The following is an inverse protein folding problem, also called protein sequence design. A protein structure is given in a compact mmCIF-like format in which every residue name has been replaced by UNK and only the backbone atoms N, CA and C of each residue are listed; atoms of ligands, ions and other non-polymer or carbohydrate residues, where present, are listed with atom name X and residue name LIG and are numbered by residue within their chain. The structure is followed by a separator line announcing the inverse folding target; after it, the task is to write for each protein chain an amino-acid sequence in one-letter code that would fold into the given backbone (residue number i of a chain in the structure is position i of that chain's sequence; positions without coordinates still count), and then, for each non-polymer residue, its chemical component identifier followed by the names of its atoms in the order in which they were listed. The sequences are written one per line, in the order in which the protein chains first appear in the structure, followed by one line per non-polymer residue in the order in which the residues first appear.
data_IF_055177288286
#
_entry.id   IF_055177288286
#
_cell.length_a   1.000
_cell.length_b   1.000
_cell.length_c   1.000
_cell.angle_alpha   90.00
_cell.angle_beta   90.00
_cell.angle_gamma   90.00
#
_symmetry.space_group_name_H-M   'P 1'
#
loop_
_entity.id
_entity.type
_entity.pdbx_description
1 polymer ?
#
# COMPACT_ATOMS: atom_id res chain seq x y z
N UNK A 1 -51.92 10.76 34.04
CA UNK A 1 -50.70 10.88 34.63
C UNK A 1 -49.75 10.33 33.79
N UNK A 2 -48.92 10.85 32.92
CA UNK A 2 -48.02 10.67 31.84
C UNK A 2 -46.78 9.96 32.10
N UNK A 3 -46.94 8.75 31.82
CA UNK A 3 -45.96 8.09 31.86
C UNK A 3 -44.65 8.34 31.27
N UNK A 4 -43.93 9.03 32.11
CA UNK A 4 -42.68 9.71 32.14
C UNK A 4 -41.27 8.23 31.92
N UNK A 5 -41.73 7.00 32.32
CA UNK A 5 -40.90 6.41 32.53
C UNK A 5 -40.89 5.17 30.87
N UNK A 6 -41.35 5.43 30.02
CA UNK A 6 -41.01 4.75 29.09
C UNK A 6 -39.82 5.39 27.95
N UNK A 7 -40.09 7.01 28.13
CA UNK A 7 -39.04 7.57 27.12
C UNK A 7 -37.37 7.79 27.61
N UNK A 8 -37.28 7.62 28.86
CA UNK A 8 -35.84 7.46 29.29
C UNK A 8 -34.94 6.04 28.82
N UNK A 9 -35.91 4.52 28.51
CA UNK A 9 -35.24 3.93 28.18
C UNK A 9 -35.17 3.31 27.10
N UNK A 10 -35.88 3.92 25.87
CA UNK A 10 -35.68 4.03 24.68
C UNK A 10 -34.18 5.45 24.17
N UNK A 11 -34.02 6.42 25.05
CA UNK A 11 -32.87 7.12 24.69
C UNK A 11 -31.50 6.24 25.29
N UNK A 12 -31.31 5.39 26.06
CA UNK A 12 -30.32 4.73 26.72
C UNK A 12 -30.11 3.69 25.24
N UNK A 13 -30.85 3.23 24.55
CA UNK A 13 -30.77 2.07 23.83
C UNK A 13 -29.71 2.89 22.44
N UNK A 14 -29.87 4.10 22.44
CA UNK A 14 -29.30 4.80 21.16
C UNK A 14 -27.91 5.15 21.64
N UNK A 15 -27.24 4.82 22.45
CA UNK A 15 -25.59 4.76 23.21
C UNK A 15 -24.52 4.15 23.01
N UNK A 16 -25.32 2.51 22.27
CA UNK A 16 -24.53 1.49 22.35
C UNK A 16 -24.30 1.50 20.87
N UNK A 17 -23.85 2.74 19.61
CA UNK A 17 -22.71 2.64 18.79
C UNK A 17 -21.54 1.63 19.20
N UNK A 18 -21.35 0.29 18.24
CA UNK A 18 -19.62 -0.20 18.46
C UNK A 18 -18.80 1.26 18.56
N UNK A 19 -17.78 1.39 19.48
CA UNK A 19 -17.22 2.33 19.36
C UNK A 19 -16.00 1.69 17.73
N UNK A 20 -16.91 2.64 16.89
CA UNK A 20 -15.95 2.32 15.74
C UNK A 20 -14.31 2.60 15.69
N UNK A 21 -13.85 1.61 15.64
CA UNK A 21 -12.31 1.66 15.75
C UNK A 21 -11.62 2.91 14.83
N UNK A 22 -11.88 3.62 15.50
CA UNK A 22 -11.16 5.52 15.24
C UNK A 22 -9.85 5.21 15.42
N UNK A 23 -9.15 4.16 14.75
CA UNK A 23 -7.85 3.83 15.17
C UNK A 23 -6.81 2.73 14.42
N UNK A 24 -7.02 2.83 13.39
CA UNK A 24 -5.75 2.56 12.22
C UNK A 24 -6.15 2.71 10.82
N UNK A 25 -5.33 3.49 10.19
CA UNK A 25 -4.17 3.58 9.52
C UNK A 25 -4.47 3.06 8.06
N UNK A 26 -3.30 3.89 6.99
CA UNK A 26 -2.73 3.10 5.98
C UNK A 26 -2.31 1.97 6.15
N UNK A 27 -2.40 0.74 6.37
CA UNK A 27 -1.40 -0.61 6.26
C UNK A 27 -0.94 -0.85 5.00
N UNK A 28 0.22 -1.15 4.49
CA UNK A 28 0.53 -1.09 3.07
C UNK A 28 1.85 -1.94 2.95
N UNK A 29 2.37 -2.49 1.89
CA UNK A 29 3.31 -3.17 1.48
C UNK A 29 4.33 -2.01 0.49
N UNK A 30 5.97 -1.80 0.51
CA UNK A 30 6.53 -0.66 -0.24
C UNK A 30 7.59 -1.55 -0.69
N UNK A 31 8.37 -1.30 -1.78
CA UNK A 31 9.46 -1.25 -2.04
C UNK A 31 10.44 -0.27 -2.05
N UNK A 32 11.30 -0.26 -0.88
CA UNK A 32 12.51 0.64 -0.65
C UNK A 32 13.74 -0.11 -1.39
N UNK A 33 14.13 1.11 -1.88
CA UNK A 33 15.29 1.42 -2.44
C UNK A 33 16.42 1.63 -1.81
N UNK A 34 16.49 2.42 -1.03
CA UNK A 34 17.75 2.07 0.05
C UNK A 34 17.27 2.52 1.36
N UNK A 35 18.12 1.88 2.43
CA UNK A 35 18.56 2.98 3.64
C UNK A 35 19.34 4.16 3.90
N UNK A 36 18.67 4.73 4.60
CA UNK A 36 19.58 5.94 4.78
C UNK A 36 20.25 6.69 5.89
N UNK A 37 19.39 6.22 7.11
CA UNK A 37 19.85 6.42 8.10
C UNK A 37 18.70 5.56 9.10
N UNK A 38 19.53 4.99 10.02
CA UNK A 38 18.87 4.28 11.24
C UNK A 38 19.65 4.21 12.62
N UNK A 39 19.20 5.30 13.74
CA UNK A 39 19.26 5.72 14.75
C UNK A 39 18.65 5.05 15.89
N UNK A 40 19.48 5.02 17.21
CA UNK A 40 18.07 4.78 17.98
C UNK A 40 17.52 6.17 18.82
N UNK A 41 16.46 6.47 19.05
CA UNK A 41 15.83 7.68 19.25
C UNK A 41 14.89 7.48 20.69
N UNK A 42 14.78 8.72 21.19
CA UNK A 42 14.03 8.28 22.46
C UNK A 42 13.91 9.39 23.33
N UNK A 43 12.98 10.35 24.21
CA UNK A 43 13.07 10.89 24.98
C UNK A 43 12.17 10.32 26.14
N UNK A 44 10.99 9.57 26.05
CA UNK A 44 10.46 9.01 26.80
C UNK A 44 10.38 7.48 26.70
N UNK A 45 10.40 7.16 25.31
CA UNK A 45 10.50 5.62 25.15
C UNK A 45 11.68 5.92 24.22
N UNK A 46 11.81 4.42 24.10
CA UNK A 46 13.41 4.33 23.19
C UNK A 46 12.44 3.15 21.82
N UNK A 47 13.00 4.26 20.24
CA UNK A 47 12.39 3.77 19.28
C UNK A 47 13.32 3.43 18.70
N UNK A 48 13.69 2.78 17.22
CA UNK A 48 14.67 2.85 16.36
C UNK A 48 13.87 3.89 14.80
N UNK A 49 14.61 4.96 14.36
CA UNK A 49 13.91 5.93 13.59
C UNK A 49 15.07 6.37 12.53
N UNK A 50 14.56 6.67 11.62
CA UNK A 50 15.80 6.95 10.35
C UNK A 50 14.78 7.14 8.73
N UNK A 51 15.52 7.18 7.72
CA UNK A 51 15.02 7.27 6.66
C UNK A 51 15.38 6.28 5.62
N UNK A 52 14.68 6.22 4.50
CA UNK A 52 14.17 5.51 3.40
C UNK A 52 13.68 5.85 2.28
N UNK A 53 14.80 5.81 0.94
CA UNK A 53 14.17 6.18 -0.29
C UNK A 53 13.42 5.12 -1.08
N UNK A 54 12.49 5.81 -1.38
CA UNK A 54 11.35 4.87 -2.19
C UNK A 54 11.24 5.55 -3.48
N UNK A 55 10.39 5.08 -4.30
CA UNK A 55 10.03 5.26 -5.71
C UNK A 55 8.90 6.18 -5.37
N UNK A 56 8.34 7.31 -6.05
CA UNK A 56 7.55 7.77 -5.87
C UNK A 56 7.18 8.83 -7.28
N UNK A 57 6.33 9.39 -7.14
CA UNK A 57 6.15 10.38 -8.77
C UNK A 57 5.64 12.09 -8.21
N UNK A 58 5.63 12.80 -9.38
CA UNK A 58 5.44 13.81 -9.53
C UNK A 58 3.75 14.20 -10.35
N UNK A 59 2.71 14.30 -8.91
CA UNK A 59 1.43 14.31 -9.66
C UNK A 59 1.19 15.76 -10.37
N UNK A 60 2.03 16.46 -10.41
CA UNK A 60 1.81 17.93 -11.16
C UNK A 60 2.50 17.79 -13.10
N UNK A 61 3.07 16.72 -12.92
CA UNK A 61 3.60 16.18 -14.31
C UNK A 61 2.59 16.44 -15.24
N UNK A 62 2.39 16.78 -16.39
CA UNK A 62 1.64 16.66 -17.49
C UNK A 62 1.76 15.51 -18.28
N UNK A 63 0.62 14.31 -17.62
CA UNK A 63 0.57 13.21 -18.10
C UNK A 63 -0.58 13.17 -19.10
N UNK A 64 -0.32 12.06 -20.77
CA UNK A 64 -0.80 12.31 -22.04
C UNK A 64 -1.93 10.58 -20.74
N UNK A 65 -3.24 11.02 -20.69
CA UNK A 65 -4.16 9.93 -19.97
C UNK A 65 -4.46 9.20 -21.22
N UNK A 66 -4.20 9.79 -22.66
CA UNK A 66 -4.49 8.78 -24.48
C UNK A 66 -3.53 8.06 -24.25
N UNK A 67 -2.10 8.55 -24.20
CA UNK A 67 -0.63 7.24 -24.70
C UNK A 67 -0.09 6.85 -23.78
N UNK A 68 -1.32 7.05 -22.46
CA UNK A 68 -1.02 6.17 -20.83
C UNK A 68 0.70 6.27 -20.58
N UNK A 69 1.33 7.30 -21.41
CA UNK A 69 2.88 8.00 -20.97
C UNK A 69 2.62 8.50 -19.45
N UNK A 70 3.22 7.50 -18.55
CA UNK A 70 2.79 8.17 -17.19
C UNK A 70 3.92 9.13 -16.61
N UNK A 71 3.75 9.01 -15.41
CA UNK A 71 4.84 10.19 -14.62
C UNK A 71 6.47 9.39 -14.78
N UNK A 72 7.10 10.50 -14.38
CA UNK A 72 8.70 9.96 -14.19
C UNK A 72 9.43 9.78 -13.04
N UNK A 73 9.76 8.64 -12.63
CA UNK A 73 10.21 8.26 -11.01
C UNK A 73 10.56 9.26 -10.54
N UNK A 74 10.48 9.72 -9.37
CA UNK A 74 11.34 10.29 -8.80
C UNK A 74 11.78 9.89 -6.98
N UNK A 75 13.19 10.14 -6.62
CA UNK A 75 13.37 9.56 -5.34
C UNK A 75 12.80 10.72 -4.37
N UNK A 76 11.40 9.40 -2.86
CA UNK A 76 11.36 9.91 -2.41
C UNK A 76 11.70 9.85 -0.42
N UNK A 77 12.03 10.52 0.18
CA UNK A 77 12.62 10.53 1.24
C UNK A 77 11.56 10.02 2.25
N UNK A 78 11.18 9.33 2.73
CA UNK A 78 10.34 8.58 3.92
C UNK A 78 10.95 8.23 5.42
N UNK A 79 10.76 9.44 6.13
CA UNK A 79 10.69 9.16 7.90
C UNK A 79 10.19 8.01 8.24
N UNK A 80 11.04 7.20 9.18
CA UNK A 80 9.96 5.98 9.98
C UNK A 80 10.81 5.89 10.95
N UNK A 81 9.70 5.09 11.99
CA UNK A 81 10.00 4.12 13.29
C UNK A 81 9.61 2.59 13.58
N UNK A 82 10.57 2.36 13.94
CA UNK A 82 10.25 0.61 14.68
C UNK A 82 10.06 0.75 16.10
N UNK A 83 9.50 -0.17 16.48
CA UNK A 83 9.34 0.02 17.90
C UNK A 83 10.37 -1.21 18.29
N UNK A 84 10.89 -1.12 19.60
CA UNK A 84 12.59 -2.02 20.14
C UNK A 84 12.01 -3.43 20.12
N UNK A 85 10.36 -3.81 20.72
CA UNK A 85 10.59 -5.02 20.93
C UNK A 85 10.42 -5.52 19.41
N UNK A 86 10.45 -5.25 18.05
CA UNK A 86 10.18 -5.99 16.98
C UNK A 86 11.97 -6.22 16.22
N UNK A 87 12.79 -6.93 17.17
CA UNK A 87 14.07 -7.54 17.40
C UNK A 87 14.45 -7.99 15.37
N UNK A 88 13.39 -8.65 15.09
CA UNK A 88 13.20 -8.56 13.57
C UNK A 88 13.67 -7.31 13.26
N UNK A 89 12.68 -6.83 12.57
CA UNK A 89 13.16 -5.69 11.79
C UNK A 89 14.32 -4.73 12.17
N UNK A 90 14.34 -4.70 13.56
CA UNK A 90 15.74 -3.61 13.74
C UNK A 90 17.18 -4.66 13.33
N UNK A 91 17.01 -5.86 13.17
CA UNK A 91 17.83 -7.04 13.11
C UNK A 91 18.52 -6.83 11.55
N UNK A 92 17.58 -6.68 10.63
CA UNK A 92 16.95 -6.58 9.37
C UNK A 92 17.51 -5.19 9.11
N UNK A 93 17.09 -4.45 9.35
CA UNK A 93 17.64 -3.12 8.80
C UNK A 93 18.81 -2.80 9.17
N UNK A 94 19.67 -3.32 10.46
CA UNK A 94 21.01 -2.80 11.15
C UNK A 94 21.99 -3.50 9.92
N UNK A 95 21.50 -4.74 9.37
CA UNK A 95 22.48 -5.70 8.96
C UNK A 95 21.87 -5.37 7.12
N UNK A 96 21.16 -4.89 6.54
CA UNK A 96 20.69 -3.86 5.12
C UNK A 96 21.63 -2.90 4.76
N UNK A 97 22.58 -3.75 4.33
CA UNK A 97 23.51 -2.14 3.78
C UNK A 97 23.28 -1.53 2.45
N UNK A 98 22.90 -2.54 1.04
CA UNK A 98 22.46 -2.28 -0.06
C UNK A 98 21.68 -2.97 -0.05
N UNK A 99 21.13 -2.72 -1.08
CA UNK A 99 20.05 -3.24 -2.02
C UNK A 99 18.10 -2.59 -1.74
N UNK A 100 17.74 -2.94 -3.05
CA UNK A 100 15.81 -3.39 -2.73
C UNK A 100 15.65 -4.04 -1.61
N UNK A 101 14.46 -3.74 -0.60
CA UNK A 101 13.62 -4.95 0.05
C UNK A 101 12.69 -3.89 0.27
N UNK A 102 11.76 -4.96 0.81
CA UNK A 102 10.81 -4.92 0.67
C UNK A 102 10.02 -4.85 2.56
N UNK A 103 8.95 -3.86 2.63
CA UNK A 103 8.51 -3.33 4.16
C UNK A 103 7.16 -3.68 4.01
N UNK A 104 6.64 -4.02 5.35
CA UNK A 104 5.20 -4.10 5.77
C UNK A 104 5.63 -2.63 6.20
N UNK A 105 4.36 -1.97 6.41
CA UNK A 105 4.43 -0.68 7.26
C UNK A 105 2.94 0.03 7.36
N UNK A 106 2.90 0.68 8.40
CA UNK A 106 1.32 1.09 8.82
C UNK A 106 1.46 2.86 9.19
N UNK A 107 0.82 3.43 8.88
CA UNK A 107 0.55 5.06 9.20
C UNK A 107 -0.69 5.71 9.93
N UNK A 108 -0.23 6.70 11.27
CA UNK A 108 -1.09 6.73 12.44
C UNK A 108 -1.44 8.09 11.93
N UNK A 109 -2.67 8.26 12.68
CA UNK A 109 -3.56 9.14 12.16
C UNK A 109 -3.52 10.35 13.77
N UNK A 110 -3.04 10.08 14.14
CA UNK A 110 -2.85 10.89 15.78
C UNK A 110 -1.42 10.15 16.53
N UNK A 111 -0.43 11.07 16.32
CA UNK A 111 0.87 11.61 16.91
C UNK A 111 0.72 10.18 18.08
N UNK A 112 1.42 8.84 17.91
CA UNK A 112 1.63 8.03 18.78
C UNK A 112 2.54 8.41 19.92
N UNK A 113 1.88 8.48 21.60
CA UNK A 113 3.20 8.80 22.07
C UNK A 113 4.07 8.41 22.65
N UNK A 114 4.97 7.06 21.93
CA UNK A 114 5.91 6.40 21.68
C UNK A 114 6.73 6.43 20.09
N UNK A 115 6.14 6.96 19.40
CA UNK A 115 6.89 7.11 17.94
C UNK A 115 7.09 8.61 17.73
N UNK A 116 8.22 8.96 17.27
CA UNK A 116 8.11 10.52 16.53
C UNK A 116 7.88 10.16 15.33
N UNK A 117 7.46 9.79 14.35
CA UNK A 117 6.96 9.53 12.87
C UNK A 117 5.65 8.75 13.15
N UNK A 118 4.37 9.08 12.20
CA UNK A 118 3.30 8.54 12.15
C UNK A 118 3.42 7.22 11.38
N UNK A 119 4.52 7.37 10.53
CA UNK A 119 5.17 5.54 9.64
C UNK A 119 6.34 4.74 10.61
N UNK A 120 4.67 3.42 10.90
CA UNK A 120 5.67 2.55 11.73
C UNK A 120 6.38 1.42 10.87
N UNK A 121 7.66 0.82 10.49
CA UNK A 121 7.68 -0.03 9.88
C UNK A 121 7.34 -1.51 10.80
N UNK A 122 6.56 -2.36 10.34
CA UNK A 122 6.33 -3.64 11.30
C UNK A 122 6.80 -4.82 10.50
N UNK A 123 7.44 -4.89 9.34
CA UNK A 123 8.24 -6.30 8.64
C UNK A 123 9.12 -5.56 7.82
N UNK A 124 10.08 -6.39 7.95
CA UNK A 124 10.91 -6.07 6.76
C UNK A 124 11.66 -7.37 6.22
N UNK A 125 11.65 -7.86 4.74
CA UNK A 125 12.01 -9.17 4.02
C UNK A 125 13.08 -8.14 2.91
N UNK A 126 13.81 -9.59 2.47
CA UNK A 126 14.42 -9.62 1.30
C UNK A 126 13.44 -9.99 0.21
N UNK A 127 13.03 -10.00 -0.88
CA UNK A 127 12.08 -10.34 -1.66
C UNK A 127 12.82 -11.54 -2.37
N UNK A 128 12.27 -12.93 -2.37
CA UNK A 128 12.54 -14.00 -2.80
C UNK A 128 11.44 -14.85 -4.05
N UNK A 129 12.23 -15.01 -4.60
CA UNK A 129 11.16 -15.95 -5.91
C UNK A 129 11.05 -17.41 -4.98
N UNK A 130 11.83 -17.50 -3.92
CA UNK A 130 11.53 -19.21 -3.02
C UNK A 130 10.09 -18.75 -1.96
N UNK A 131 9.61 -17.46 -1.92
CA UNK A 131 8.46 -17.52 -1.23
C UNK A 131 7.52 -18.29 -1.79
N UNK A 132 7.08 -18.65 -0.85
CA UNK A 132 5.65 -19.51 -1.01
C UNK A 132 4.75 -18.83 -2.64
N UNK A 133 5.25 -19.84 -3.88
CA UNK A 133 4.75 -18.69 -5.53
C UNK A 133 3.25 -18.44 -4.86
N UNK A 134 2.78 -17.11 -5.16
CA UNK A 134 1.61 -17.14 -5.60
C UNK A 134 1.02 -17.62 -6.83
N UNK A 135 -0.60 -18.20 -6.98
CA UNK A 135 -1.42 -18.44 -7.85
C UNK A 135 -0.62 -17.78 -9.31
N UNK A 136 -0.01 -18.30 -10.24
CA UNK A 136 0.49 -17.95 -11.56
C UNK A 136 -0.15 -16.74 -12.19
N UNK A 137 -1.26 -16.54 -12.04
CA UNK A 137 -2.19 -15.51 -12.56
C UNK A 137 -3.70 -15.17 -11.67
N UNK A 138 -3.82 -13.98 -11.57
CA UNK A 138 -5.43 -13.76 -10.86
C UNK A 138 -6.19 -12.71 -12.06
N UNK A 139 -7.52 -13.28 -12.27
CA UNK A 139 -8.52 -12.13 -12.79
C UNK A 139 -9.68 -11.86 -12.14
N UNK A 140 -9.77 -10.45 -11.79
CA UNK A 140 -11.70 -10.38 -11.42
C UNK A 140 -11.84 -9.55 -12.35
N UNK A 141 -13.28 -9.20 -12.29
CA UNK A 141 -14.27 -8.71 -13.20
C UNK A 141 -13.54 -6.92 -13.29
N UNK A 142 -13.50 -7.09 -14.37
CA UNK A 142 -13.55 -5.40 -14.92
C UNK A 142 -14.05 -4.74 -14.43
N UNK A 143 -13.62 -3.28 -14.44
CA UNK A 143 -14.93 -1.87 -14.20
C UNK A 143 -14.65 -1.04 -15.04
N UNK A 144 -14.14 -0.54 -16.21
CA UNK A 144 -14.41 -0.60 -17.59
C UNK A 144 -13.67 -0.95 -19.14
N UNK A 145 -14.55 -0.11 -19.53
CA UNK A 145 -14.63 -0.50 -21.29
C UNK A 145 -12.74 -0.57 -21.73
N UNK A 146 -12.09 0.80 -21.07
CA UNK A 146 -10.88 0.09 -22.13
C UNK A 146 -9.57 -0.71 -21.47
N UNK A 147 -9.27 -1.14 -22.25
CA UNK A 147 -7.95 -2.57 -21.53
C UNK A 147 -6.64 -2.37 -22.30
N UNK A 148 -5.78 -2.57 -21.07
CA UNK A 148 -3.99 -2.52 -21.64
C UNK A 148 -3.18 -3.80 -20.58
N UNK A 149 -2.32 -4.04 -20.69
CA UNK A 149 -1.58 -4.91 -20.25
C UNK A 149 -0.36 -4.25 -19.81
N UNK A 150 0.92 -3.97 -19.26
CA UNK A 150 1.83 -4.46 -19.09
C UNK A 150 2.91 -4.95 -18.51
N UNK A 151 4.12 -4.75 -18.81
CA UNK A 151 4.97 -5.72 -18.13
C UNK A 151 5.76 -4.73 -16.86
N UNK A 152 5.61 -5.54 -15.37
CA UNK A 152 6.07 -4.55 -15.00
C UNK A 152 6.54 -4.75 -13.25
N UNK A 153 6.23 -4.00 -12.41
CA UNK A 153 6.45 -4.33 -10.83
C UNK A 153 5.84 -3.33 -9.91
N UNK A 154 5.19 -4.33 -9.05
CA UNK A 154 4.49 -3.54 -7.93
C UNK A 154 5.67 -2.90 -7.28
N UNK A 155 5.53 -1.60 -6.95
CA UNK A 155 6.20 -0.90 -5.77
C UNK A 155 5.74 -0.29 -4.82
N UNK A 156 4.32 -0.43 -4.58
CA UNK A 156 3.38 -0.22 -3.48
C UNK A 156 1.90 -0.44 -3.57
N UNK A 157 0.82 -0.83 -2.30
CA UNK A 157 0.02 -1.02 -2.27
C UNK A 157 -0.56 -0.64 -0.80
N UNK A 158 -1.24 -0.04 -0.58
CA UNK A 158 -2.08 0.38 0.80
C UNK A 158 -2.97 0.37 0.81
N UNK A 159 -4.21 -0.68 1.69
CA UNK A 159 -4.98 -0.22 2.14
C UNK A 159 -5.60 1.02 2.80
N UNK A 160 -6.57 1.32 2.03
CA UNK A 160 -7.20 3.00 2.35
C UNK A 160 -8.02 2.66 3.32
N UNK A 161 -8.09 3.08 4.58
CA UNK A 161 -9.42 3.14 5.60
C UNK A 161 -10.80 3.65 5.45
N UNK A 162 -11.00 3.72 4.00
CA UNK A 162 -12.18 4.56 3.77
C UNK A 162 -13.28 3.82 3.27
N UNK A 163 -14.28 3.88 3.35
CA UNK A 163 -15.98 3.41 3.28
C UNK A 163 -15.99 2.22 2.22
N UNK A 164 -15.34 2.05 1.07
CA UNK A 164 -15.16 1.52 -0.12
C UNK A 164 -13.67 0.98 0.28
N UNK A 165 -13.40 -0.32 0.45
CA UNK A 165 -12.10 -1.12 0.64
C UNK A 165 -11.29 -0.52 -0.45
N UNK A 166 -10.77 0.06 -0.74
CA UNK A 166 -9.97 0.26 -1.96
C UNK A 166 -8.66 0.68 -1.80
N UNK A 167 -7.51 0.06 -2.47
CA UNK A 167 -6.43 -0.54 -2.08
C UNK A 167 -5.57 0.28 -3.14
N UNK A 168 -4.63 1.17 -2.79
CA UNK A 168 -4.36 2.64 -3.91
C UNK A 168 -2.33 1.91 -3.63
N UNK A 169 -2.00 2.02 -4.87
CA UNK A 169 -0.58 1.31 -4.95
C UNK A 169 0.30 2.12 -6.42
N UNK A 170 1.44 2.22 -6.59
CA UNK A 170 1.94 2.03 -7.68
C UNK A 170 2.83 0.96 -8.08
N UNK A 171 2.99 1.07 -9.82
CA UNK A 171 3.73 -0.01 -10.34
C UNK A 171 4.69 1.16 -11.49
N UNK A 172 5.80 -0.43 -11.51
CA UNK A 172 6.76 0.54 -12.55
C UNK A 172 6.85 -0.41 -13.93
N UNK A 173 6.53 0.51 -14.72
CA UNK A 173 6.43 -0.24 -16.17
C UNK A 173 8.03 -0.45 -16.45
N UNK A 174 8.46 -1.42 -16.94
CA UNK A 174 9.84 -1.77 -17.07
C UNK A 174 9.83 -1.51 -18.73
N UNK A 175 9.23 -1.21 -19.35
CA UNK A 175 9.04 -1.18 -20.91
C UNK A 175 9.60 0.35 -21.14
N UNK A 176 8.97 1.45 -20.77
CA UNK A 176 8.77 2.60 -20.34
C UNK A 176 9.57 3.32 -19.02
N UNK A 177 10.12 2.56 -18.39
CA UNK A 177 10.74 3.33 -17.34
C UNK A 177 9.77 4.35 -16.40
N UNK A 178 8.57 4.28 -16.65
CA UNK A 178 7.47 5.19 -15.72
C UNK A 178 6.81 4.41 -14.88
N UNK A 179 6.15 5.03 -13.94
CA UNK A 179 5.46 4.99 -12.78
C UNK A 179 4.15 5.41 -12.90
N UNK A 180 3.09 3.97 -12.68
CA UNK A 180 1.69 4.60 -12.56
C UNK A 180 0.70 4.39 -11.23
N UNK A 181 0.00 5.29 -10.62
CA UNK A 181 -1.15 4.86 -9.57
C UNK A 181 -1.71 3.76 -10.56
N UNK A 182 -2.34 3.14 -9.09
CA UNK A 182 -3.80 2.04 -9.68
C UNK A 182 -4.04 2.09 -8.05
N UNK A 183 -5.34 1.28 -8.37
CA UNK A 183 -6.26 1.24 -7.50
C UNK A 183 -6.74 -0.33 -7.84
N UNK A 184 -6.91 -1.10 -6.49
CA UNK A 184 -7.85 -2.64 -6.49
C UNK A 184 -9.27 -1.86 -5.64
N UNK A 185 -10.22 -2.40 -6.18
CA UNK A 185 -10.99 -3.29 -5.62
C UNK A 185 -11.50 -4.42 -4.97
N UNK A 186 -10.77 -5.23 -5.12
CA UNK A 186 -10.65 -6.32 -4.65
C UNK A 186 -10.15 -6.88 -3.84
N UNK A 187 -10.44 -7.51 -3.07
CA UNK A 187 -9.64 -8.03 -1.69
C UNK A 187 -8.22 -9.04 -1.94
N UNK A 188 -9.29 -10.07 -2.97
CA UNK A 188 -8.31 -11.39 -3.35
C UNK A 188 -7.35 -10.69 -4.41
N UNK A 189 -7.71 -9.58 -5.29
CA UNK A 189 -6.35 -8.95 -5.98
C UNK A 189 -5.54 -8.41 -5.08
N UNK A 190 -5.91 -7.41 -4.24
CA UNK A 190 -5.05 -6.82 -3.62
C UNK A 190 -3.80 -7.95 -2.35
N UNK A 191 -4.37 -8.98 -2.27
CA UNK A 191 -3.81 -10.21 -0.98
C UNK A 191 -3.24 -11.27 -2.29
N UNK A 192 -3.27 -10.91 -3.59
CA UNK A 192 -2.64 -11.52 -4.36
C UNK A 192 -1.02 -10.92 -5.15
N UNK A 193 -1.37 -9.47 -4.76
CA UNK A 193 -0.35 -8.38 -5.08
C UNK A 193 0.48 -8.48 -4.38
N UNK A 194 0.56 -8.42 -2.96
CA UNK A 194 1.20 -8.69 -1.86
C UNK A 194 1.94 -9.87 -2.10
N UNK A 195 1.76 -10.67 -2.62
CA UNK A 195 2.08 -11.60 -2.41
C UNK A 195 2.98 -11.91 -3.37
N UNK A 196 2.44 -11.45 -5.16
CA UNK A 196 3.86 -11.00 -6.03
C UNK A 196 4.92 -10.11 -5.13
N UNK A 197 4.26 -9.05 -4.51
CA UNK A 197 5.71 -8.22 -4.48
C UNK A 197 6.92 -9.17 -3.45
N UNK A 198 6.41 -9.49 -2.57
CA UNK A 198 7.10 -10.05 -1.64
C UNK A 198 8.16 -11.37 -2.42
N UNK A 199 7.73 -11.89 -3.93
CA UNK A 199 8.96 -12.34 -4.63
C UNK A 199 9.46 -11.70 -5.48
N UNK A 200 9.57 -10.44 -5.67
CA UNK A 200 10.06 -9.26 -6.31
C UNK A 200 10.34 -9.74 -7.92
N UNK A 201 9.33 -10.22 -8.08
CA UNK A 201 9.24 -11.03 -10.00
C UNK A 201 8.72 -9.54 -10.45
N UNK A 202 8.98 -9.72 -11.52
CA UNK A 202 8.07 -8.73 -12.75
C UNK A 202 7.17 -9.57 -13.06
N UNK A 203 5.95 -9.15 -12.93
CA UNK A 203 4.57 -9.33 -13.92
C UNK A 203 4.09 -8.57 -14.82
N UNK A 204 2.88 -9.29 -15.53
CA UNK A 204 1.92 -8.57 -16.59
C UNK A 204 1.25 -7.94 -16.01
N UNK A 205 0.11 -6.93 -15.80
CA UNK A 205 -0.25 -6.34 -14.95
C UNK A 205 -1.36 -5.79 -15.84
N UNK A 206 -2.55 -6.19 -15.56
CA UNK A 206 -3.81 -6.13 -16.61
C UNK A 206 -4.42 -4.29 -15.86
N UNK A 207 -4.99 -3.55 -16.84
CA UNK A 207 -5.57 -1.99 -16.53
C UNK A 207 -6.68 -2.19 -16.95
N UNK A 208 -7.69 -1.67 -16.02
CA UNK A 208 -9.17 -1.38 -16.83
C UNK A 208 -9.11 0.52 -16.59
N UNK A 209 -9.76 1.10 -17.26
CA UNK A 209 -10.16 2.35 -16.91
C UNK A 209 -11.09 2.02 -15.51
N UNK A 210 -11.40 3.16 -14.49
CA UNK A 210 -12.52 3.05 -13.33
C UNK A 210 -13.64 4.00 -13.61
N UNK A 211 -14.60 3.51 -13.87
CA UNK A 211 -15.64 3.93 -13.55
C UNK A 211 -16.42 4.65 -13.15
N UNK A 212 -15.77 4.88 -11.69
CA UNK A 212 -15.81 6.12 -10.56
C UNK A 212 -15.14 6.61 -10.12
N UNK A 213 -14.34 7.81 -10.49
CA UNK A 213 -13.12 8.57 -10.64
C UNK A 213 -13.61 9.14 -9.07
N UNK A 214 -14.59 9.71 -8.16
CA UNK A 214 -14.40 10.21 -7.31
C UNK A 214 -14.19 10.15 -5.90
N UNK A 215 -13.54 9.39 -5.37
CA UNK A 215 -13.43 8.04 -4.22
C UNK A 215 -11.88 7.56 -4.12
N UNK A 216 -11.22 7.47 -5.05
CA UNK A 216 -10.07 6.46 -5.61
C UNK A 216 -8.83 7.88 -5.63
N UNK A 217 -7.77 7.23 -5.65
CA UNK A 217 -6.36 8.09 -6.34
C UNK A 217 -6.56 8.06 -7.53
N UNK A 218 -6.41 7.06 -7.98
CA UNK A 218 -6.29 6.79 -9.46
C UNK A 218 -7.89 6.52 -10.57
N UNK A 219 -7.50 6.64 -11.14
CA UNK A 219 -8.34 6.28 -12.87
C UNK A 219 -8.31 4.83 -12.81
N UNK A 220 -7.08 4.23 -11.95
CA UNK A 220 -7.09 2.79 -13.12
C UNK A 220 -7.31 1.98 -12.29
N UNK A 221 -7.79 0.33 -12.63
CA UNK A 221 -7.97 -0.52 -11.97
C UNK A 221 -7.10 -1.45 -12.09
N UNK A 222 -6.57 -2.41 -11.46
CA UNK A 222 -5.63 -3.75 -11.96
C UNK A 222 -7.19 -4.49 -11.60
N UNK A 223 -7.14 -5.17 -12.68
CA UNK A 223 -8.19 -6.34 -13.12
C UNK A 223 -7.16 -8.07 -13.55
N UNK A 224 -6.35 -8.01 -13.49
CA UNK A 224 -5.59 -9.32 -13.78
C UNK A 224 -3.87 -9.01 -13.62
N UNK A 225 -3.39 -10.27 -13.12
CA UNK A 225 -1.85 -10.33 -12.54
C UNK A 225 -1.78 -11.42 -13.30
N UNK A 226 -0.56 -11.81 -14.06
CA UNK A 226 -0.41 -12.64 -14.40
C UNK A 226 1.16 -12.98 -14.64
N UNK A 227 1.93 -13.94 -14.48
CA UNK A 227 3.62 -14.21 -14.29
C UNK A 227 4.10 -14.13 -15.88
N UNK A 228 3.20 -15.27 -16.90
CA UNK A 228 3.57 -15.74 -18.13
C UNK A 228 3.27 -14.87 -19.22
N UNK A 229 1.91 -14.67 -19.11
CA UNK A 229 1.68 -13.51 -20.51
C UNK A 229 0.96 -12.47 -20.11
N UNK A 230 0.75 -11.23 -21.44
CA UNK A 230 0.09 -9.98 -21.21
C UNK A 230 -1.34 -10.44 -20.98
N UNK A 231 -1.80 -9.89 -20.08
CA UNK A 231 -3.13 -9.58 -19.70
C UNK A 231 -4.19 -9.60 -20.57
N UNK A 232 -5.94 -10.24 -20.44
CA UNK A 232 -7.08 -10.21 -21.91
C UNK A 232 -6.41 -11.36 -22.60
N UNK A 233 -5.33 -11.92 -22.85
CA UNK A 233 -5.15 -13.02 -24.21
C UNK A 233 -5.69 -14.37 -23.21
N UNK A 234 -6.61 -14.26 -21.79
CA UNK A 234 -7.18 -15.38 -21.90
C UNK A 234 -8.57 -15.87 -21.81
#
# INVERSE_FOLDING_TARGET
MRNWKLTAAVFMLLSATPAMAIGTYAEGWMVVKKLTKLESQGIMFDSFEGELIVTGYNDDEECSREDYECYTPIDRTIQFSVRPENKEVVNFLQQKKEGSFLIQYRIHRIENLGLNTDFEIVKAINPSPSAAEPAPSMKVDQTGSRQFSFKGKFLQLDEQGTLIGTYEGLYLDEKTGKVHPYSVTNEGMAKHIYDVMKTGKSVYIGISDAIVTGFRKSDYDVYEVNEQEPAGMQ
#
